data_IF_212661934650
#
_entry.id   IF_212661934650
#
_cell.length_a   1.000
_cell.length_b   1.000
_cell.length_c   1.000
_cell.angle_alpha   90.00
_cell.angle_beta   90.00
_cell.angle_gamma   90.00
#
_symmetry.space_group_name_H-M   'P 1'
#
loop_
_entity.id
_entity.type
_entity.pdbx_description
1 polymer ?
#
# COMPACT_ATOMS: atom_id res chain seq x y z
N UNK A 1 -20.33 -8.49 12.31
CA UNK A 1 -19.84 -7.43 13.69
C UNK A 1 -18.31 -7.70 14.00
N UNK A 2 -17.63 -7.54 13.24
CA UNK A 2 -16.14 -7.16 14.77
C UNK A 2 -16.10 -6.34 15.71
N UNK A 3 -15.57 -6.87 16.61
CA UNK A 3 -15.53 -5.89 17.76
C UNK A 3 -13.75 -5.73 17.60
N UNK A 4 -13.32 -4.32 17.27
CA UNK A 4 -12.79 -3.40 17.80
C UNK A 4 -11.88 -2.97 18.94
N UNK A 5 -10.46 -2.88 19.98
CA UNK A 5 -10.43 -2.32 20.74
C UNK A 5 -9.81 -0.93 20.50
N UNK A 6 -10.77 -0.06 20.32
CA UNK A 6 -9.72 1.76 20.21
C UNK A 6 -9.05 1.79 21.68
N UNK A 7 -8.17 2.18 21.31
CA UNK A 7 -6.79 2.47 22.06
C UNK A 7 -7.64 3.49 23.40
N UNK A 8 -8.55 4.29 22.72
CA UNK A 8 -9.03 5.97 23.38
C UNK A 8 -10.51 5.50 24.14
N UNK A 9 -11.08 4.68 23.24
CA UNK A 9 -12.73 4.06 23.59
C UNK A 9 -12.82 2.71 24.37
N UNK A 10 -11.77 2.25 23.81
CA UNK A 10 -12.39 0.73 24.41
C UNK A 10 -12.75 -0.06 23.06
N UNK A 11 -13.60 -1.32 23.59
CA UNK A 11 -14.05 -1.95 22.15
C UNK A 11 -15.53 -1.58 21.92
N UNK A 12 -15.53 -1.55 20.37
CA UNK A 12 -16.52 -1.07 19.78
C UNK A 12 -16.58 -1.22 18.17
N UNK A 13 -18.02 -1.59 18.14
CA UNK A 13 -18.37 -2.38 16.84
C UNK A 13 -17.67 -1.68 15.49
N UNK A 14 -17.13 -2.61 14.66
CA UNK A 14 -16.87 -2.23 13.46
C UNK A 14 -17.37 -1.09 12.75
N UNK A 15 -18.71 -0.74 12.61
CA UNK A 15 -19.47 0.28 12.03
C UNK A 15 -19.32 1.40 12.38
N UNK A 16 -18.47 1.40 13.49
CA UNK A 16 -18.14 2.48 13.88
C UNK A 16 -16.74 3.04 13.79
N UNK A 17 -15.96 2.63 12.31
CA UNK A 17 -14.74 2.41 11.99
C UNK A 17 -15.01 2.77 10.49
N UNK A 18 -13.96 3.51 10.24
CA UNK A 18 -13.19 3.38 8.75
C UNK A 18 -12.17 2.53 8.71
N UNK A 19 -12.26 1.73 7.94
CA UNK A 19 -11.16 1.19 7.02
C UNK A 19 -9.63 1.80 6.28
N UNK A 20 -8.59 2.09 6.77
CA UNK A 20 -7.48 2.56 5.94
C UNK A 20 -6.57 2.26 5.22
N UNK A 21 -6.70 0.66 4.89
CA UNK A 21 -6.02 -0.27 4.21
C UNK A 21 -4.48 -0.76 4.89
N UNK A 22 -3.70 -1.29 4.23
CA UNK A 22 -2.52 -1.38 4.95
C UNK A 22 -1.53 -0.45 5.47
N UNK A 23 -1.10 -0.41 6.64
CA UNK A 23 -0.13 0.48 7.50
C UNK A 23 1.01 0.54 7.10
N UNK A 24 2.45 1.52 7.82
CA UNK A 24 3.31 1.46 7.24
C UNK A 24 3.79 1.60 6.11
N UNK A 25 2.79 2.76 4.87
CA UNK A 25 3.30 2.88 3.85
C UNK A 25 3.03 4.88 4.32
N UNK A 26 4.34 5.69 4.34
CA UNK A 26 4.50 6.64 4.46
C UNK A 26 4.34 7.24 3.11
N UNK A 27 3.81 8.35 3.52
CA UNK A 27 3.96 9.70 2.00
C UNK A 27 5.54 9.88 1.51
N UNK A 28 5.91 9.69 0.61
CA UNK A 28 7.11 10.10 0.04
C UNK A 28 7.64 11.45 0.81
N UNK A 29 8.95 11.39 0.98
CA UNK A 29 9.83 12.68 1.54
C UNK A 29 9.80 13.87 0.57
N UNK A 30 10.03 13.37 -0.88
CA UNK A 30 10.24 13.84 -1.72
C UNK A 30 9.42 13.34 -2.98
N UNK A 31 8.58 13.63 -3.23
CA UNK A 31 7.49 13.34 -4.50
C UNK A 31 7.97 13.29 -6.11
N UNK A 32 9.01 14.32 -6.00
CA UNK A 32 9.51 15.49 -7.61
C UNK A 32 10.37 14.38 -7.70
N UNK A 33 11.13 13.82 -6.65
CA UNK A 33 12.44 12.92 -7.07
C UNK A 33 11.99 11.72 -7.16
N UNK A 34 11.03 11.08 -7.03
CA UNK A 34 10.51 9.65 -7.94
C UNK A 34 9.95 9.71 -9.40
N UNK A 35 10.63 8.12 -9.85
CA UNK A 35 10.30 7.88 -11.17
C UNK A 35 8.72 7.60 -11.12
N UNK A 36 8.11 7.30 -12.24
CA UNK A 36 6.27 7.40 -12.90
C UNK A 36 6.11 5.58 -12.09
N UNK A 37 7.17 5.40 -11.90
CA UNK A 37 6.88 3.62 -11.66
C UNK A 37 6.97 3.45 -9.98
N UNK A 38 7.52 4.23 -9.48
CA UNK A 38 7.71 4.25 -7.74
C UNK A 38 6.73 4.79 -7.54
N UNK A 39 6.25 6.32 -8.13
CA UNK A 39 4.89 7.19 -8.10
C UNK A 39 3.59 6.40 -8.34
N UNK A 40 3.34 5.46 -8.86
CA UNK A 40 2.45 4.47 -9.33
C UNK A 40 2.63 3.38 -8.55
N UNK A 41 3.61 3.31 -7.87
CA UNK A 41 3.34 1.88 -6.57
C UNK A 41 3.29 2.88 -5.55
N UNK A 42 3.43 3.94 -4.87
CA UNK A 42 2.85 4.94 -4.05
C UNK A 42 1.39 5.20 -4.05
N UNK A 43 0.81 5.32 -5.27
CA UNK A 43 -0.66 5.82 -5.56
C UNK A 43 -1.44 4.01 -5.48
N UNK A 44 -0.98 3.40 -6.01
CA UNK A 44 -1.84 2.44 -6.25
C UNK A 44 -1.29 1.12 -5.87
N UNK A 45 -0.02 0.28 -5.01
CA UNK A 45 -0.28 -0.22 -4.99
C UNK A 45 -0.19 -0.84 -3.47
N UNK A 46 -0.67 -1.62 -2.81
CA UNK A 46 -0.76 -2.24 -1.75
C UNK A 46 -0.77 -3.75 -1.16
N UNK A 47 -0.14 -4.41 0.09
CA UNK A 47 -0.29 -5.62 -0.22
C UNK A 47 -1.75 -5.75 0.47
N UNK A 48 -1.85 -7.18 -0.26
CA UNK A 48 -2.87 -7.90 -0.18
C UNK A 48 -2.80 -9.60 0.50
N UNK A 49 -2.04 -9.30 1.90
CA UNK A 49 -2.09 -10.65 2.68
C UNK A 49 -3.05 -11.62 2.73
N UNK A 50 -2.82 -13.05 2.63
CA UNK A 50 -3.99 -13.80 2.92
C UNK A 50 -3.08 -14.67 4.75
N UNK A 51 -3.68 -13.76 5.37
CA UNK A 51 -3.22 -14.27 6.63
C UNK A 51 -2.86 -13.02 7.65
N UNK A 52 -1.80 -12.63 8.23
CA UNK A 52 -1.98 -11.64 9.34
C UNK A 52 -1.25 -10.44 8.32
N UNK A 53 -2.32 -9.59 8.33
CA UNK A 53 -1.67 -8.15 7.38
C UNK A 53 -1.65 -7.01 8.59
N UNK A 54 -0.63 -6.48 8.82
CA UNK A 54 -0.93 -4.78 9.44
C UNK A 54 -1.61 -3.98 8.78
N UNK A 55 -2.65 -3.41 9.12
CA UNK A 55 -3.77 -2.35 8.47
C UNK A 55 -4.11 -1.11 9.75
N UNK A 56 -4.53 -0.21 9.10
CA UNK A 56 -5.19 0.98 9.84
C UNK A 56 -6.20 1.12 9.73
N UNK A 57 -7.27 1.85 11.09
CA UNK A 57 -8.37 2.07 11.31
C UNK A 57 -8.40 3.31 11.65
N UNK A 58 -9.64 3.97 12.00
CA UNK A 58 -10.01 5.00 12.08
C UNK A 58 -11.18 4.97 12.99
N UNK A 59 -11.23 5.29 13.89
CA UNK A 59 -12.59 4.99 14.64
C UNK A 59 -13.54 6.38 14.71
N UNK A 60 -14.14 6.40 13.33
CA UNK A 60 -14.30 7.49 12.61
C UNK A 60 -16.11 8.16 13.41
N UNK A 61 -16.58 7.32 14.28
CA UNK A 61 -17.73 7.61 14.94
C UNK A 61 -17.85 7.78 16.34
N UNK A 62 -16.37 7.76 16.53
CA UNK A 62 -15.96 7.93 18.07
C UNK A 62 -15.03 9.03 18.02
N UNK A 63 -13.55 8.75 18.64
CA UNK A 63 -12.68 9.52 19.34
C UNK A 63 -12.03 10.28 17.32
N UNK A 64 -12.65 9.73 16.76
CA UNK A 64 -11.59 10.25 15.03
C UNK A 64 -10.47 9.60 15.33
N UNK A 65 -9.69 9.09 15.82
CA UNK A 65 -7.86 9.13 15.71
C UNK A 65 -7.54 7.81 15.37
N UNK A 66 -6.68 8.01 14.35
CA UNK A 66 -6.27 6.79 13.80
C UNK A 66 -5.32 5.56 14.68
N UNK A 67 -5.22 4.04 14.22
CA UNK A 67 -4.61 3.63 15.21
C UNK A 67 -4.05 1.97 14.33
N UNK A 68 -2.99 1.42 14.37
CA UNK A 68 -3.01 0.17 13.61
C UNK A 68 -3.32 -1.11 14.38
N UNK A 69 -3.80 -1.87 13.17
CA UNK A 69 -4.04 -3.34 13.74
C UNK A 69 -2.97 -4.31 12.90
N UNK A 70 -3.00 -5.47 13.36
CA UNK A 70 -2.83 -6.61 12.72
C UNK A 70 -3.71 -8.00 12.88
N UNK A 71 -4.15 -8.02 12.32
CA UNK A 71 -5.51 -8.71 11.98
C UNK A 71 -5.00 -10.12 11.02
N UNK A 72 -5.48 -11.18 10.95
CA UNK A 72 -5.84 -12.17 10.27
C UNK A 72 -6.32 -12.25 9.53
N UNK A 73 -6.48 -11.93 7.85
CA UNK A 73 -7.21 -11.32 6.72
C UNK A 73 -8.39 -12.40 6.20
N UNK A 74 -8.38 -13.99 6.50
CA UNK A 74 -8.95 -15.17 7.00
C UNK A 74 -9.86 -15.02 7.84
N UNK A 75 -9.44 -14.78 9.17
CA UNK A 75 -10.35 -15.26 10.00
C UNK A 75 -11.04 -14.21 10.92
N UNK A 76 -10.30 -13.09 10.45
CA UNK A 76 -10.73 -11.59 10.96
C UNK A 76 -10.72 -11.48 12.45
N UNK A 77 -10.15 -12.36 12.82
CA UNK A 77 -9.13 -12.47 14.33
C UNK A 77 -7.90 -11.05 14.38
N UNK A 78 -8.24 -10.12 15.19
CA UNK A 78 -6.91 -9.63 15.78
C UNK A 78 -6.02 -9.74 16.74
N UNK A 79 -4.98 -9.73 16.31
CA UNK A 79 -3.75 -10.44 16.88
C UNK A 79 -2.84 -8.89 17.90
N UNK A 80 -3.31 -8.16 17.54
CA UNK A 80 -2.52 -6.61 18.29
C UNK A 80 -3.53 -5.63 17.33
N UNK A 81 -3.54 -4.51 18.88
CA UNK A 81 -3.80 -3.19 18.31
C UNK A 81 -2.46 -2.20 18.88
N UNK A 82 -1.97 -0.96 18.11
CA UNK A 82 -1.36 -0.50 18.53
C UNK A 82 -1.01 1.08 17.88
N UNK A 83 -0.34 1.99 18.68
CA UNK A 83 -0.69 3.23 17.96
C UNK A 83 0.07 3.52 16.76
N UNK A 84 -0.40 4.55 16.42
CA UNK A 84 0.12 5.45 14.88
C UNK A 84 1.54 5.51 15.38
N UNK A 85 2.38 5.63 13.86
CA UNK A 85 3.71 5.32 14.54
C UNK A 85 4.32 4.84 15.57
N UNK A 86 4.32 4.34 16.23
CA UNK A 86 4.64 3.10 16.54
C UNK A 86 5.15 2.06 15.80
N UNK A 87 6.29 1.47 15.81
CA UNK A 87 6.51 0.50 14.89
C UNK A 87 5.89 -1.20 14.83
N UNK A 88 5.82 -2.13 13.61
CA UNK A 88 4.56 -3.17 13.60
C UNK A 88 5.22 -4.19 14.93
N UNK A 89 4.16 -4.09 15.42
CA UNK A 89 5.08 -5.83 17.17
C UNK A 89 5.33 -6.88 16.57
N UNK A 90 6.22 -7.48 16.81
CA UNK A 90 6.54 -8.91 16.61
C UNK A 90 4.23 -10.08 17.07
N UNK A 91 4.45 -10.74 15.96
CA UNK A 91 3.47 -11.54 16.50
C UNK A 91 3.73 -12.69 17.42
N UNK A 92 2.78 -12.94 18.34
CA UNK A 92 3.46 -13.68 19.12
C UNK A 92 3.37 -15.28 18.61
N UNK A 93 5.01 -15.87 18.72
CA UNK A 93 4.84 -17.22 18.04
C UNK A 93 3.44 -17.75 18.51
N UNK A 94 3.40 -18.83 17.46
CA UNK A 94 2.34 -19.61 17.57
C UNK A 94 2.74 -20.61 18.58
N UNK A 95 2.25 -21.30 19.68
CA UNK A 95 2.58 -22.26 20.35
C UNK A 95 3.45 -23.69 19.49
N UNK A 96 4.24 -24.71 19.67
CA UNK A 96 5.07 -25.64 19.12
C UNK A 96 3.98 -26.77 18.69
N UNK A 97 3.16 -26.65 17.59
CA UNK A 97 2.17 -26.99 17.35
C UNK A 97 2.76 -28.57 16.29
N UNK A 98 3.02 -29.78 17.00
CA UNK A 98 4.09 -30.51 16.42
C UNK A 98 3.20 -30.68 14.86
N UNK A 99 4.36 -31.03 14.00
CA UNK A 99 3.91 -30.75 12.96
C UNK A 99 2.90 -31.99 11.73
N UNK A 100 2.73 -33.02 12.85
CA UNK A 100 1.54 -33.92 12.57
C UNK A 100 0.03 -34.01 13.07
N UNK A 101 -0.12 -32.40 13.34
CA UNK A 101 -1.41 -31.67 13.85
C UNK A 101 -1.93 -30.65 12.83
N UNK A 102 -0.98 -30.13 11.73
CA UNK A 102 -1.41 -29.60 11.03
C UNK A 102 -2.01 -30.24 9.70
N UNK A 103 -3.81 -30.29 9.52
CA UNK A 103 -4.11 -30.65 8.75
C UNK A 103 -3.80 -30.26 7.57
N UNK A 104 -3.64 -31.25 6.20
CA UNK A 104 -3.36 -30.50 4.69
C UNK A 104 -3.65 -29.49 4.25
N UNK A 105 -4.03 -28.52 3.50
CA UNK A 105 -4.41 -27.38 3.03
C UNK A 105 -5.28 -28.64 2.23
N UNK A 106 -6.68 -28.61 2.18
CA UNK A 106 -7.61 -28.99 1.54
C UNK A 106 -7.96 -28.58 -0.25
N UNK A 107 -7.57 -27.40 0.29
CA UNK A 107 -7.41 -26.50 -1.27
C UNK A 107 -6.43 -26.50 -2.09
N UNK A 108 -5.01 -26.67 -1.45
CA UNK A 108 -3.58 -26.44 -1.91
C UNK A 108 -3.64 -27.36 -3.55
N UNK A 109 -4.92 -28.48 -3.91
CA UNK A 109 -4.05 -29.23 -4.54
C UNK A 109 -5.01 -28.56 -6.01
N UNK A 110 -4.64 -27.60 -7.12
CA UNK A 110 -5.66 -27.56 -8.54
C UNK A 110 -4.36 -26.54 -8.71
N UNK A 111 -3.16 -26.93 -9.25
CA UNK A 111 -2.38 -26.53 -10.40
C UNK A 111 -1.76 -27.44 -11.45
N UNK A 112 -2.52 -27.85 -12.28
CA UNK A 112 -2.45 -29.14 -13.01
C UNK A 112 -1.73 -27.86 -14.66
N UNK A 113 -0.79 -27.12 -14.78
CA UNK A 113 -0.36 -26.62 -15.78
C UNK A 113 -0.62 -27.65 -17.07
N UNK A 114 -1.67 -27.40 -17.68
CA UNK A 114 -1.47 -28.47 -19.00
C UNK A 114 -1.11 -27.14 -20.40
N UNK A 115 -0.25 -27.29 -20.96
CA UNK A 115 0.56 -26.39 -21.53
C UNK A 115 -0.52 -26.06 -23.10
N UNK A 116 -0.02 -25.12 -23.43
CA UNK A 116 -1.04 -24.55 -24.76
C UNK A 116 0.31 -23.50 -25.38
N UNK A 117 0.50 -24.59 -26.08
CA UNK A 117 1.78 -24.15 -27.01
C UNK A 117 1.30 -23.78 -28.28
N UNK A 118 0.71 -22.85 -28.85
CA UNK A 118 0.16 -22.48 -30.38
C UNK A 118 0.94 -21.06 -30.82
N UNK A 119 2.57 -21.83 -31.62
CA UNK A 119 3.17 -20.80 -32.09
C UNK A 119 2.64 -19.82 -33.40
N UNK A 120 3.50 -19.03 -34.02
CA UNK A 120 3.32 -18.32 -35.24
C UNK A 120 2.49 -16.77 -35.05
N UNK A 121 2.68 -15.79 -35.56
CA UNK A 121 4.24 -15.23 -36.49
C UNK A 121 4.63 -14.04 -36.02
N UNK A 122 5.96 -13.90 -36.45
CA UNK A 122 7.15 -12.60 -37.11
C UNK A 122 6.13 -11.69 -36.89
N UNK A 123 6.20 -10.69 -36.47
CA UNK A 123 6.02 -9.34 -36.60
C UNK A 123 6.80 -7.71 -36.08
N UNK A 124 8.08 -8.44 -36.84
CA UNK A 124 8.84 -6.84 -36.32
C UNK A 124 8.69 -5.76 -37.27
N UNK A 125 8.17 -4.69 -35.69
CA UNK A 125 7.80 -3.37 -36.28
C UNK A 125 8.52 -2.08 -35.61
N UNK A 126 9.97 -2.07 -35.63
CA UNK A 126 10.27 -1.17 -34.88
C UNK A 126 9.77 0.43 -35.42
N UNK A 127 9.20 0.78 -34.15
CA UNK A 127 8.81 2.20 -34.37
C UNK A 127 10.05 2.94 -33.93
N UNK A 128 10.75 3.92 -35.07
CA UNK A 128 11.50 4.48 -35.02
C UNK A 128 11.40 6.13 -34.53
N UNK A 129 11.86 6.31 -33.19
CA UNK A 129 11.87 7.83 -32.94
C UNK A 129 12.27 9.19 -34.25
N UNK A 130 11.11 9.59 -34.60
CA UNK A 130 11.30 10.87 -35.23
C UNK A 130 11.76 11.97 -34.19
N UNK A 131 13.24 12.11 -33.83
CA UNK A 131 13.60 13.52 -33.37
C UNK A 131 12.87 14.67 -33.54
N UNK A 132 12.44 15.89 -33.28
CA UNK A 132 11.85 16.60 -33.05
C UNK A 132 12.68 17.69 -32.20
N UNK A 133 14.12 18.06 -32.66
CA UNK A 133 15.38 19.02 -32.15
C UNK A 133 14.87 20.07 -32.81
N UNK A 134 13.69 21.18 -32.11
CA UNK A 134 13.80 22.38 -32.65
C UNK A 134 13.71 23.25 -31.89
N UNK A 135 15.82 23.79 -31.79
CA UNK A 135 16.39 24.71 -31.44
C UNK A 135 15.62 26.24 -31.93
N UNK A 136 15.72 26.99 -31.25
CA UNK A 136 15.23 28.41 -31.43
C UNK A 136 15.82 28.97 -29.42
N UNK A 137 17.05 29.34 -29.84
CA UNK A 137 16.67 30.59 -30.25
C UNK A 137 16.87 32.15 -29.28
N UNK A 138 18.08 32.13 -28.76
CA UNK A 138 18.68 33.69 -27.64
C UNK A 138 18.14 34.70 -27.71
N UNK A 139 17.62 35.05 -26.24
CA UNK A 139 18.30 36.46 -26.34
C UNK A 139 18.14 36.88 -24.55
N UNK A 140 19.59 36.96 -24.51
CA UNK A 140 19.57 37.61 -23.08
C UNK A 140 19.40 39.10 -23.44
N UNK A 141 18.35 39.54 -22.01
CA UNK A 141 18.76 41.17 -22.16
C UNK A 141 18.26 41.20 -20.57
N UNK A 142 18.98 41.96 -19.88
CA UNK A 142 18.91 42.40 -18.48
C UNK A 142 17.91 43.62 -18.31
N UNK A 143 17.00 43.94 -17.63
CA UNK A 143 16.67 45.24 -17.47
C UNK A 143 16.23 44.92 -15.57
N UNK A 144 17.24 45.76 -14.89
CA UNK A 144 16.75 46.65 -14.07
C UNK A 144 15.50 47.10 -13.31
N UNK A 145 15.10 46.63 -12.13
CA UNK A 145 14.71 47.40 -11.41
C UNK A 145 13.29 47.92 -11.15
N UNK A 146 12.25 47.68 -10.17
CA UNK A 146 12.03 48.88 -9.43
C UNK A 146 11.08 48.13 -8.32
N UNK A 147 11.32 49.22 -7.01
CA UNK A 147 10.91 48.74 -5.71
C UNK A 147 9.53 49.43 -5.92
N UNK A 148 8.49 49.65 -4.93
CA UNK A 148 7.53 50.13 -4.29
C UNK A 148 6.16 48.84 -4.27
N UNK A 149 5.86 48.35 -3.48
CA UNK A 149 4.98 48.93 -2.65
C UNK A 149 3.20 48.84 -2.63
N UNK A 150 2.86 48.23 -1.97
CA UNK A 150 1.44 48.49 -1.53
C UNK A 150 0.57 47.44 -0.79
N UNK A 151 0.98 47.98 1.00
CA UNK A 151 -0.22 47.58 1.78
C UNK A 151 -1.05 46.29 1.65
#
# INVERSE_FOLDING_TARGET
>A
MLLIDCPHCGPRNEVEFRYGGEAHVPYPEDPSALDDREWSRYLFYRANTKGVLAERWQHSAGCRKWFNALRDTRTYRFERIYPMGSPRPDLPTPPDIPADAAEPDRFAAAATTEGRTDGRADGDAALTATDSSAAVGTDADARTGNEDDHA
#
